data_IF_256422763534
#
_entry.id   IF_256422763534
#
_cell.length_a   1.000
_cell.length_b   1.000
_cell.length_c   1.000
_cell.angle_alpha   90.00
_cell.angle_beta   90.00
_cell.angle_gamma   90.00
#
_symmetry.space_group_name_H-M   'P 1'
#
loop_
_entity.id
_entity.type
_entity.pdbx_description
1 polymer ?
#
# COMPACT_ATOMS: atom_id res chain seq x y z
N UNK A 1 -29.11 5.11 58.61
CA UNK A 1 -28.52 6.64 58.10
C UNK A 1 -27.68 5.94 56.85
N UNK A 2 -27.66 6.81 56.16
CA UNK A 2 -26.97 6.22 54.73
C UNK A 2 -25.32 6.99 55.08
N UNK A 3 -24.63 6.13 54.17
CA UNK A 3 -23.34 6.33 53.08
C UNK A 3 -23.16 5.05 52.57
N UNK A 4 -22.96 5.38 51.27
CA UNK A 4 -21.89 4.90 50.29
C UNK A 4 -20.21 5.20 50.46
N UNK A 5 -19.45 4.61 50.08
CA UNK A 5 -18.18 4.67 49.90
C UNK A 5 -17.48 3.46 49.01
N UNK A 6 -17.58 3.18 47.96
CA UNK A 6 -17.10 4.00 46.47
C UNK A 6 -15.38 2.89 46.46
N UNK A 7 -15.51 2.19 45.53
CA UNK A 7 -14.77 1.52 45.16
C UNK A 7 -13.69 2.37 44.07
N UNK A 8 -12.58 2.50 44.35
CA UNK A 8 -11.24 2.86 43.29
C UNK A 8 -11.42 1.82 42.56
N UNK A 9 -11.45 1.52 41.59
CA UNK A 9 -11.17 1.48 40.41
C UNK A 9 -9.94 1.99 39.74
N UNK A 10 -8.77 1.93 40.23
CA UNK A 10 -7.89 1.75 40.10
C UNK A 10 -7.26 0.89 38.71
N UNK A 11 -8.35 0.54 38.09
CA UNK A 11 -7.60 0.19 36.60
C UNK A 11 -6.83 0.83 35.71
N UNK A 12 -5.23 0.92 36.35
CA UNK A 12 -4.15 1.05 35.37
C UNK A 12 -4.83 1.02 33.85
N UNK A 13 -5.08 2.56 33.29
CA UNK A 13 -5.49 3.17 31.74
C UNK A 13 -4.16 1.99 30.55
N UNK A 14 -4.09 0.91 30.38
CA UNK A 14 -3.37 0.33 29.61
C UNK A 14 -3.46 1.05 28.65
N UNK A 15 -1.84 1.17 28.07
CA UNK A 15 -1.65 2.34 27.19
C UNK A 15 -2.49 2.56 25.92
N UNK A 16 -3.60 3.34 26.03
CA UNK A 16 -4.53 3.16 24.67
C UNK A 16 -4.00 4.13 23.74
N UNK A 17 -3.75 3.53 22.29
CA UNK A 17 -3.15 4.44 21.32
C UNK A 17 -4.17 5.38 20.92
N UNK A 18 -3.65 6.47 20.65
CA UNK A 18 -5.00 7.63 20.56
C UNK A 18 -4.98 7.26 19.49
N UNK A 19 -6.08 7.33 18.58
CA UNK A 19 -6.67 7.25 17.44
C UNK A 19 -5.81 7.76 16.37
N UNK A 20 -5.33 9.00 16.86
CA UNK A 20 -3.92 9.81 16.11
C UNK A 20 -2.29 9.58 16.15
N UNK A 21 -2.18 8.78 17.31
CA UNK A 21 -1.29 7.37 17.22
C UNK A 21 -1.41 6.89 15.92
N UNK A 22 -2.29 5.96 15.91
CA UNK A 22 -2.81 5.10 14.69
C UNK A 22 -2.62 5.86 13.61
N UNK A 23 -3.40 6.99 13.29
CA UNK A 23 -3.74 7.93 12.40
C UNK A 23 -2.09 8.35 11.73
N UNK A 24 -0.56 8.79 12.43
CA UNK A 24 0.02 9.17 12.34
C UNK A 24 0.91 7.51 11.87
N UNK A 25 0.75 6.60 12.11
CA UNK A 25 1.83 4.93 11.86
C UNK A 25 1.81 4.78 10.47
N UNK A 26 -0.23 4.76 10.39
CA UNK A 26 -0.50 4.80 8.70
C UNK A 26 -0.23 5.61 7.90
N UNK A 27 0.11 6.42 8.07
CA UNK A 27 0.93 7.93 7.33
C UNK A 27 2.08 7.79 7.42
N UNK A 28 2.85 7.01 8.23
CA UNK A 28 4.34 6.83 8.14
C UNK A 28 4.65 5.44 7.06
N UNK A 29 4.08 4.56 7.49
CA UNK A 29 3.90 3.16 6.81
C UNK A 29 3.78 3.47 5.22
N UNK A 30 2.54 4.48 4.93
CA UNK A 30 2.09 4.62 3.04
C UNK A 30 3.59 5.61 3.09
N UNK A 31 4.46 6.47 3.53
CA UNK A 31 5.56 6.98 3.43
C UNK A 31 6.97 5.90 2.81
N UNK A 32 6.83 4.74 3.81
CA UNK A 32 7.57 3.72 3.34
C UNK A 32 7.26 2.69 2.78
N UNK A 33 6.32 3.01 2.71
CA UNK A 33 5.85 1.71 0.88
C UNK A 33 6.06 2.77 -0.33
N UNK A 34 6.04 3.69 -0.51
CA UNK A 34 6.63 4.97 -1.48
C UNK A 34 8.38 5.34 -1.38
N UNK A 35 8.82 5.17 -0.52
CA UNK A 35 10.49 5.25 -0.77
C UNK A 35 10.44 3.81 -1.06
N UNK A 36 10.45 2.68 -0.08
CA UNK A 36 10.75 1.57 -0.68
C UNK A 36 10.53 1.14 -1.97
N UNK A 37 9.25 1.16 -2.57
CA UNK A 37 8.96 0.82 -3.97
C UNK A 37 10.10 1.44 -5.22
N UNK A 38 10.08 3.21 -4.63
CA UNK A 38 10.74 4.04 -5.40
C UNK A 38 12.09 3.38 -5.93
N UNK A 39 13.07 3.50 -4.64
CA UNK A 39 13.98 3.02 -4.48
C UNK A 39 13.98 1.39 -4.68
N UNK A 40 13.38 0.60 -4.72
CA UNK A 40 13.90 -0.78 -5.35
C UNK A 40 13.60 -0.84 -6.40
N UNK A 41 13.31 -0.36 -7.14
CA UNK A 41 13.08 -0.19 -8.93
C UNK A 41 14.83 0.80 -9.08
N UNK A 42 15.15 1.67 -8.18
CA UNK A 42 16.35 1.93 -8.95
C UNK A 42 17.53 1.09 -8.30
N UNK A 43 17.68 0.22 -7.53
CA UNK A 43 17.97 -0.75 -7.05
C UNK A 43 18.12 -2.28 -8.10
N UNK A 44 17.07 -2.48 -8.76
CA UNK A 44 17.23 -3.45 -9.81
C UNK A 44 17.91 -2.89 -10.54
N UNK A 45 17.29 -1.58 -10.81
CA UNK A 45 17.92 -1.07 -12.49
C UNK A 45 19.84 -0.70 -12.34
N UNK A 46 19.77 -0.46 -10.83
CA UNK A 46 21.44 -0.92 -10.70
C UNK A 46 22.42 -1.66 -10.61
N UNK A 47 21.37 -3.13 -10.72
CA UNK A 47 21.84 -4.37 -10.79
C UNK A 47 22.24 -5.01 -8.81
N UNK A 48 21.99 -4.33 -8.17
CA UNK A 48 21.79 -4.09 -6.75
C UNK A 48 20.83 -5.04 -5.90
N UNK A 49 20.51 -6.04 -6.84
CA UNK A 49 19.80 -7.34 -6.32
C UNK A 49 19.58 -7.60 -4.68
N UNK A 50 20.11 -7.77 -3.91
CA UNK A 50 19.95 -7.87 -2.43
C UNK A 50 19.19 -6.46 -1.86
N UNK A 51 19.62 -5.20 -2.28
CA UNK A 51 18.72 -4.09 -1.75
C UNK A 51 17.78 -4.28 -2.42
N UNK A 52 17.22 -4.33 -3.77
CA UNK A 52 16.21 -4.91 -4.17
C UNK A 52 15.10 -5.16 -3.88
N UNK A 53 15.77 -6.63 -3.49
CA UNK A 53 15.06 -7.61 -2.43
C UNK A 53 14.77 -7.11 -0.68
N UNK A 54 15.58 -6.71 -0.35
CA UNK A 54 15.49 -5.67 0.79
C UNK A 54 13.87 -4.64 1.03
N UNK A 55 14.43 -4.19 0.25
CA UNK A 55 13.62 -2.88 0.00
C UNK A 55 11.82 -3.17 -0.07
N UNK A 56 11.89 -4.33 -1.04
CA UNK A 56 10.41 -5.24 -1.62
C UNK A 56 9.81 -5.86 -0.45
N UNK A 57 10.86 -6.35 0.43
CA UNK A 57 10.27 -7.32 1.90
C UNK A 57 10.08 -6.01 2.48
N UNK A 58 10.37 -5.28 3.08
CA UNK A 58 9.85 -3.96 3.84
C UNK A 58 8.85 -3.13 3.25
N UNK A 59 8.22 -2.99 2.04
CA UNK A 59 7.40 -2.67 1.08
C UNK A 59 6.22 -3.30 1.50
N UNK A 60 6.32 -4.76 1.63
CA UNK A 60 5.14 -5.86 1.60
C UNK A 60 4.84 -5.49 2.98
N UNK A 61 5.96 -5.49 4.46
CA UNK A 61 5.29 -5.16 5.75
C UNK A 61 4.57 -3.86 5.35
N UNK A 62 5.22 -2.80 5.07
CA UNK A 62 4.23 -1.41 5.33
C UNK A 62 3.31 -1.80 4.21
N UNK A 63 2.84 -2.94 3.61
CA UNK A 63 1.47 -3.04 2.72
C UNK A 63 0.70 -3.69 3.83
N UNK A 64 0.87 -4.48 4.66
CA UNK A 64 0.30 -5.25 5.45
C UNK A 64 -0.06 -4.60 6.53
N UNK A 65 0.84 -3.63 7.24
CA UNK A 65 0.60 -2.68 8.19
C UNK A 65 -0.21 -1.59 8.02
N UNK A 66 -0.31 -0.98 6.50
CA UNK A 66 -1.07 -0.06 6.25
C UNK A 66 -2.62 -0.39 6.41
N UNK A 67 -2.78 -2.05 5.76
CA UNK A 67 -3.58 -2.34 5.88
C UNK A 67 -4.90 -2.32 6.99
N UNK A 68 -4.30 -2.97 8.15
CA UNK A 68 -4.43 -3.37 9.25
C UNK A 68 -4.86 -2.14 10.17
N UNK A 69 -3.77 -0.96 9.87
CA UNK A 69 -4.27 0.15 10.59
C UNK A 69 -5.48 0.97 9.94
N UNK A 70 -5.26 0.84 8.29
CA UNK A 70 -6.65 1.78 7.93
C UNK A 70 -7.54 0.51 8.10
N UNK A 71 -7.82 -0.12 8.25
CA UNK A 71 -9.17 -1.27 8.77
C UNK A 71 -9.66 -0.56 10.28
N UNK A 72 -8.70 -1.11 11.07
CA UNK A 72 -8.87 -0.28 12.73
C UNK A 72 -9.75 1.28 12.69
N UNK A 73 -9.12 2.33 11.77
CA UNK A 73 -9.09 3.67 11.80
C UNK A 73 -10.33 3.80 11.11
N UNK A 74 -10.78 3.46 9.64
CA UNK A 74 -12.06 3.29 8.82
C UNK A 74 -13.15 2.08 8.98
N UNK A 75 -13.45 1.46 9.66
CA UNK A 75 -14.41 0.78 9.82
C UNK A 75 -15.31 1.28 10.82
N UNK A 76 -15.12 2.23 11.01
CA UNK A 76 -16.37 2.96 12.01
C UNK A 76 -17.21 3.66 10.92
N UNK A 77 -16.83 3.61 9.96
CA UNK A 77 -17.12 4.33 8.72
C UNK A 77 -17.84 3.74 7.85
N UNK A 78 -17.05 2.39 7.47
CA UNK A 78 -17.75 1.53 6.81
C UNK A 78 -17.38 0.23 6.39
N UNK A 79 -17.91 -0.41 7.38
CA UNK A 79 -16.80 -1.80 7.70
C UNK A 79 -16.08 -2.50 6.66
N UNK A 80 -17.25 -2.73 5.53
CA UNK A 80 -17.04 -3.88 4.61
C UNK A 80 -16.00 -3.40 3.94
N UNK A 81 -15.98 -2.07 3.29
CA UNK A 81 -14.82 -1.32 2.39
C UNK A 81 -13.75 -1.37 3.31
N UNK A 82 -13.76 -1.20 4.49
CA UNK A 82 -12.49 -1.08 5.23
C UNK A 82 -11.88 -2.28 5.44
N UNK A 83 -12.41 -3.43 5.50
CA UNK A 83 -12.29 -4.79 5.78
C UNK A 83 -11.97 -5.22 3.89
N UNK A 84 -12.24 -5.30 3.09
CA UNK A 84 -12.27 -4.74 1.39
C UNK A 84 -10.23 -4.60 1.58
N UNK A 85 -10.45 -3.49 1.07
CA UNK A 85 -9.29 -2.30 1.70
C UNK A 85 -7.76 -3.40 2.28
N UNK A 86 -8.22 -3.81 3.31
CA UNK A 86 -7.30 -4.36 4.02
C UNK A 86 -6.94 -6.28 3.37
N UNK A 87 -7.69 -6.50 3.31
CA UNK A 87 -7.77 -7.72 2.26
C UNK A 87 -6.67 -8.11 1.17
N UNK A 88 -6.93 -6.57 0.56
CA UNK A 88 -6.48 -5.96 -0.70
C UNK A 88 -5.56 -5.76 -0.75
N UNK A 89 -4.76 -5.16 0.36
CA UNK A 89 -3.53 -4.67 0.56
C UNK A 89 -2.70 -6.01 1.60
N UNK A 90 -2.99 -7.25 2.02
CA UNK A 90 -2.32 -8.29 2.47
C UNK A 90 -2.26 -9.02 0.97
N UNK A 91 -3.11 -9.05 0.16
CA UNK A 91 -2.80 -9.47 -1.66
C UNK A 91 -1.86 -9.44 -1.82
N UNK A 92 -1.76 -7.72 -1.96
CA UNK A 92 -0.69 -7.35 -2.51
C UNK A 92 0.21 -7.31 -2.19
N UNK A 93 0.97 -6.97 -0.81
CA UNK A 93 1.88 -7.49 0.34
C UNK A 93 2.08 -8.91 -0.18
N UNK A 94 1.30 -10.01 -0.35
CA UNK A 94 1.82 -11.45 -0.74
C UNK A 94 1.93 -11.48 -1.96
N UNK A 95 2.00 -11.00 -2.96
CA UNK A 95 2.29 -11.22 -4.78
C UNK A 95 3.31 -10.16 -4.47
N UNK A 96 4.10 -9.31 -3.28
CA UNK A 96 4.99 -8.46 -3.98
C UNK A 96 6.39 -9.83 -3.21
N UNK A 97 6.26 -10.45 -2.35
CA UNK A 97 6.81 -11.43 -1.59
C UNK A 97 6.84 -12.88 -2.59
N UNK A 98 5.94 -13.09 -3.22
CA UNK A 98 5.65 -13.66 -4.49
C UNK A 98 6.89 -13.62 -5.51
N UNK A 99 6.90 -11.96 -5.87
CA UNK A 99 7.98 -11.31 -6.83
C UNK A 99 9.19 -11.18 -6.52
N UNK A 100 9.38 -11.12 -4.91
CA UNK A 100 10.91 -11.14 -4.97
C UNK A 100 11.82 -12.23 -4.66
N UNK A 101 11.01 -13.57 -4.62
CA UNK A 101 11.12 -14.78 -4.89
C UNK A 101 12.83 -15.09 -5.75
N UNK A 102 11.73 -14.88 -6.69
CA UNK A 102 12.71 -15.12 -8.42
C UNK A 102 14.04 -14.44 -8.10
N UNK A 103 13.46 -13.09 -7.93
CA UNK A 103 14.73 -12.27 -7.71
C UNK A 103 15.93 -12.43 -6.53
N UNK A 104 15.45 -12.82 -5.63
CA UNK A 104 16.24 -14.04 -4.45
C UNK A 104 17.11 -15.00 -4.70
N UNK A 105 16.26 -15.79 -5.66
CA UNK A 105 16.56 -16.98 -6.52
C UNK A 105 17.81 -16.64 -7.30
N UNK A 106 17.66 -15.20 -7.94
CA UNK A 106 18.76 -14.86 -8.91
C UNK A 106 20.60 -14.83 -8.07
N UNK A 107 20.18 -14.87 -7.14
CA UNK A 107 21.76 -14.71 -6.30
C UNK A 107 22.42 -15.98 -6.09
N UNK A 108 21.17 -17.41 -6.14
CA UNK A 108 22.24 -18.43 -5.94
C UNK A 108 22.28 -19.26 -7.21
N UNK A 109 21.58 -18.62 -8.46
CA UNK A 109 21.80 -18.69 -9.61
C UNK A 109 23.45 -18.72 -10.36
N UNK A 110 23.88 -19.46 -10.89
CA UNK A 110 25.17 -19.46 -11.58
C UNK A 110 25.22 -18.63 -12.63
N UNK A 111 25.57 -17.59 -12.87
CA UNK A 111 26.04 -16.26 -13.47
C UNK A 111 26.01 -17.26 -15.46
N UNK A 112 26.65 -17.94 -15.16
CA UNK A 112 26.59 -19.00 -16.70
C UNK A 112 25.12 -19.40 -17.15
N UNK A 113 24.05 -19.34 -16.22
CA UNK A 113 22.42 -19.79 -16.72
C UNK A 113 21.94 -18.73 -17.02
N UNK A 114 22.66 -17.65 -18.29
CA UNK A 114 21.60 -16.67 -18.75
C UNK A 114 20.45 -16.39 -19.13
N UNK A 115 19.43 -17.31 -19.26
CA UNK A 115 18.48 -18.11 -19.85
C UNK A 115 17.48 -17.71 -18.09
N UNK A 116 18.41 -18.40 -17.05
CA UNK A 116 17.33 -18.59 -16.44
C UNK A 116 17.10 -16.96 -15.21
N UNK A 117 18.11 -15.90 -15.50
CA UNK A 117 18.32 -14.78 -15.23
C UNK A 117 16.92 -13.84 -16.09
N UNK A 118 17.01 -14.10 -17.41
CA UNK A 118 15.78 -13.59 -17.87
C UNK A 118 14.40 -13.92 -17.46
N UNK A 119 14.42 -15.13 -16.87
CA UNK A 119 12.90 -16.03 -16.99
C UNK A 119 12.42 -15.72 -15.17
N UNK A 120 13.63 -15.57 -14.32
CA UNK A 120 13.67 -14.97 -13.10
C UNK A 120 12.80 -13.47 -13.42
N UNK A 121 13.36 -12.62 -14.12
CA UNK A 121 13.40 -11.21 -14.21
C UNK A 121 11.73 -10.83 -14.84
N UNK A 122 11.66 -11.63 -15.46
CA UNK A 122 9.92 -12.05 -16.14
C UNK A 122 8.96 -12.29 -15.08
N UNK A 123 9.25 -13.44 -14.67
CA UNK A 123 8.36 -13.48 -13.21
C UNK A 123 8.40 -12.43 -12.16
N UNK A 124 9.47 -12.11 -11.58
CA UNK A 124 9.13 -10.98 -10.49
C UNK A 124 8.79 -9.42 -11.73
N UNK A 125 8.75 -9.63 -12.91
CA UNK A 125 7.89 -8.29 -13.47
C UNK A 125 6.34 -8.90 -13.68
N UNK A 126 6.10 -10.05 -13.76
CA UNK A 126 4.32 -10.54 -14.13
C UNK A 126 3.69 -10.17 -12.93
N UNK A 127 5.01 -10.42 -12.06
CA UNK A 127 4.01 -10.63 -10.28
C UNK A 127 4.38 -8.67 -9.88
N UNK A 128 4.98 -8.14 -10.57
CA UNK A 128 4.96 -6.28 -9.82
C UNK A 128 3.19 -6.04 -10.51
N UNK A 129 3.17 -6.16 -12.52
CA UNK A 129 1.51 -5.55 -12.71
C UNK A 129 1.01 -6.34 -12.09
N UNK A 130 0.63 -7.66 -11.31
CA UNK A 130 -0.46 -7.93 -11.05
C UNK A 130 -0.51 -7.75 -9.52
N UNK A 131 0.84 -7.16 -8.54
CA UNK A 131 0.50 -6.65 -7.42
C UNK A 131 0.47 -4.77 -7.44
N UNK A 132 1.73 -4.79 -7.33
CA UNK A 132 1.73 -3.09 -7.64
C UNK A 132 1.15 -2.35 -9.00
N UNK A 133 0.30 -3.48 -10.20
CA UNK A 133 -0.12 -3.06 -11.13
C UNK A 133 -1.92 -3.19 -10.91
N UNK A 134 -2.69 -4.63 -10.66
CA UNK A 134 -3.63 -4.22 -10.76
C UNK A 134 -4.42 -4.02 -9.57
N UNK A 135 -3.95 -5.17 -8.27
CA UNK A 135 -4.14 -5.24 -7.43
C UNK A 135 -4.39 -3.65 -6.64
N UNK A 136 -3.17 -2.87 -6.25
CA UNK A 136 -2.82 -1.54 -5.97
C UNK A 136 -4.18 -0.52 -6.56
N UNK A 137 -4.66 -0.97 -7.87
CA UNK A 137 -5.31 0.08 -8.22
C UNK A 137 -6.73 -0.42 -7.82
N UNK A 138 -7.05 -1.77 -7.66
CA UNK A 138 -8.65 -1.82 -7.03
C UNK A 138 -8.89 -1.34 -5.26
N UNK A 139 -7.32 -1.76 -4.66
CA UNK A 139 -7.43 -1.37 -3.43
C UNK A 139 -7.35 0.25 -3.09
N UNK A 140 -7.06 1.54 -4.38
CA UNK A 140 -7.14 2.32 -4.38
C UNK A 140 -8.69 3.06 -4.79
N UNK A 141 -8.82 2.35 -5.51
CA UNK A 141 -10.39 2.71 -5.74
C UNK A 141 -11.53 2.46 -4.37
N UNK A 142 -11.38 1.52 -3.91
CA UNK A 142 -11.57 1.19 -2.57
C UNK A 142 -11.75 1.88 -1.74
N UNK A 143 -10.40 2.20 -1.09
CA UNK A 143 -10.40 3.10 -0.02
C UNK A 143 -10.89 4.85 -0.75
N UNK A 144 -10.60 5.50 -1.85
CA UNK A 144 -10.83 6.76 -2.02
C UNK A 144 -12.19 6.88 -2.05
N UNK A 145 -13.74 5.66 -2.93
CA UNK A 145 -14.37 5.78 -2.55
C UNK A 145 -14.78 5.62 -0.66
N UNK A 146 -14.17 4.99 -0.08
CA UNK A 146 -14.72 5.10 1.26
C UNK A 146 -14.40 6.28 2.08
N UNK A 147 -13.26 7.06 1.11
CA UNK A 147 -13.16 8.56 2.13
C UNK A 147 -13.24 9.21 1.62
N UNK A 148 -14.42 9.28 0.32
CA UNK A 148 -15.27 10.03 -0.28
C UNK A 148 -16.37 10.46 0.27
N UNK A 149 -17.52 9.06 0.75
CA UNK A 149 -18.17 8.96 1.78
C UNK A 149 -18.15 9.42 3.10
N UNK A 150 -17.37 8.44 3.96
CA UNK A 150 -17.03 9.19 5.24
C UNK A 150 -16.65 10.43 5.29
N UNK A 151 -16.17 11.37 4.20
CA UNK A 151 -15.63 12.80 4.60
C UNK A 151 -14.00 12.37 5.91
N UNK A 152 -14.07 11.44 5.56
CA UNK A 152 -12.92 11.34 6.59
C UNK A 152 -11.49 12.58 6.51
N UNK A 153 -11.51 12.96 5.09
CA UNK A 153 -10.05 13.64 4.51
C UNK A 153 -10.57 14.93 3.48
N UNK A 154 -10.26 15.66 2.98
CA UNK A 154 -10.57 16.40 2.05
C UNK A 154 -11.19 15.91 1.12
N UNK A 155 -12.41 16.66 0.14
CA UNK A 155 -12.93 15.38 -0.76
C UNK A 155 -12.01 15.47 -2.21
N UNK A 156 -11.48 16.86 -2.37
CA UNK A 156 -10.33 16.41 -3.47
C UNK A 156 -9.10 15.39 -3.35
N UNK A 157 -8.82 14.87 -1.87
CA UNK A 157 -7.73 14.09 -1.93
C UNK A 157 -8.66 12.54 -2.00
N UNK A 158 -10.25 12.70 -1.85
CA UNK A 158 -11.00 11.12 -1.93
C UNK A 158 -11.05 11.12 -3.30
N UNK A 159 -11.39 12.07 -4.04
CA UNK A 159 -11.64 12.25 -5.67
C UNK A 159 -10.08 11.45 -6.70
N UNK A 160 -9.46 12.40 -6.09
CA UNK A 160 -7.71 11.84 -6.57
C UNK A 160 -7.65 9.94 -6.66
N UNK A 161 -7.52 9.96 -5.21
CA UNK A 161 -8.09 8.17 -4.92
C UNK A 161 -8.79 7.58 -5.90
N UNK A 162 -9.71 7.63 -5.67
CA UNK A 162 -11.12 7.11 -6.46
C UNK A 162 -10.70 7.55 -7.98
N UNK A 163 -10.89 8.14 -8.75
CA UNK A 163 -9.89 8.87 -10.10
C UNK A 163 -8.94 8.08 -10.40
N UNK A 164 -7.74 8.40 -9.84
CA UNK A 164 -6.71 7.43 -9.87
C UNK A 164 -6.45 6.17 -9.78
N UNK A 165 -7.21 5.85 -9.22
CA UNK A 165 -7.24 4.72 -8.94
C UNK A 165 -7.75 3.85 -10.16
N UNK A 166 -8.99 4.34 -10.83
CA UNK A 166 -9.80 3.97 -11.60
C UNK A 166 -8.68 3.86 -13.01
N UNK A 167 -8.25 5.08 -13.37
CA UNK A 167 -6.90 5.41 -14.53
C UNK A 167 -5.76 4.48 -14.46
N UNK A 168 -5.36 4.04 -13.06
CA UNK A 168 -3.95 3.46 -13.40
C UNK A 168 -4.92 1.93 -13.55
N UNK A 169 -6.06 1.78 -13.30
CA UNK A 169 -6.52 0.28 -13.23
C UNK A 169 -6.81 0.05 -14.75
N UNK A 170 -7.48 1.18 -15.29
CA UNK A 170 -7.63 0.93 -17.62
C UNK A 170 -6.08 0.79 -17.94
N UNK A 171 -4.90 1.66 -17.31
CA UNK A 171 -3.81 1.42 -17.89
C UNK A 171 -2.97 -0.21 -17.91
N UNK A 172 -3.17 -0.82 -16.57
CA UNK A 172 -2.62 -1.81 -16.24
C UNK A 172 -3.10 -2.89 -16.67
N UNK A 173 -4.67 -3.00 -17.34
CA UNK A 173 -4.95 -3.41 -18.05
C UNK A 173 -4.97 -3.88 -19.48
N UNK A 174 -5.09 -1.84 -20.01
CA UNK A 174 -4.34 -2.24 -21.36
C UNK A 174 -3.22 -2.90 -21.02
N UNK A 175 -1.99 -2.78 -20.69
CA UNK A 175 -0.74 -3.70 -20.54
C UNK A 175 -0.78 -4.96 -20.46
N UNK A 176 -1.89 -5.24 -19.45
CA UNK A 176 -1.99 -6.85 -19.71
C UNK A 176 -2.25 -7.61 -20.69
N UNK A 177 -3.56 -6.69 -21.55
CA UNK A 177 -3.73 -7.06 -22.90
C UNK A 177 -2.86 -6.65 -24.20
N UNK A 178 -1.88 -6.69 -23.76
CA UNK A 178 -0.98 -5.47 -24.83
C UNK A 178 -1.02 -4.76 -25.88
N UNK A 179 -2.20 -4.04 -25.06
CA UNK A 179 -2.87 -2.81 -25.68
C UNK A 179 -1.72 -1.52 -25.66
N UNK A 180 -0.84 -1.04 -24.89
CA UNK A 180 -0.05 -0.30 -24.54
C UNK A 180 1.26 -1.14 -24.29
N UNK A 181 2.62 -0.96 -24.22
CA UNK A 181 3.74 -1.01 -23.62
C UNK A 181 3.68 -1.76 -21.98
N UNK A 182 4.13 -2.87 -21.35
CA UNK A 182 4.54 -2.84 -20.01
C UNK A 182 5.23 -1.76 -19.58
N UNK A 183 5.42 -0.93 -18.54
CA UNK A 183 6.15 0.06 -17.96
C UNK A 183 6.30 0.72 -18.80
N UNK A 184 5.46 1.18 -19.65
CA UNK A 184 5.99 2.50 -20.92
C UNK A 184 5.52 4.01 -20.17
N UNK A 185 6.40 4.62 -20.68
CA UNK A 185 5.85 6.59 -20.62
C UNK A 185 4.24 6.63 -20.03
N UNK A 186 3.41 5.84 -20.98
CA UNK A 186 2.41 6.13 -20.74
C UNK A 186 1.58 5.26 -19.43
N UNK A 187 1.87 4.15 -18.91
CA UNK A 187 1.68 3.77 -17.88
C UNK A 187 2.23 4.65 -16.98
N UNK A 188 3.63 4.86 -17.16
CA UNK A 188 3.88 6.12 -15.25
C UNK A 188 3.12 6.99 -15.62
N UNK A 189 2.78 7.96 -16.27
CA UNK A 189 1.87 9.24 -16.30
C UNK A 189 0.46 8.38 -15.70
N UNK A 190 -0.02 7.33 -16.12
CA UNK A 190 -1.24 6.92 -15.48
C UNK A 190 -1.12 6.72 -14.24
N UNK A 191 -0.04 6.74 -13.53
CA UNK A 191 0.09 5.90 -12.39
C UNK A 191 0.16 7.22 -11.09
N UNK A 192 0.77 8.60 -11.89
CA UNK A 192 1.13 9.58 -11.68
C UNK A 192 -0.21 10.20 -10.42
N UNK A 193 -1.51 9.95 -10.97
CA UNK A 193 -2.10 10.15 -9.62
C UNK A 193 -2.52 9.57 -8.31
N UNK A 194 -2.12 8.52 -8.64
CA UNK A 194 -2.19 7.43 -7.18
C UNK A 194 -0.96 7.77 -6.60
N UNK A 195 0.17 7.84 -7.24
CA UNK A 195 1.50 8.43 -6.55
C UNK A 195 0.82 9.48 -5.70
N UNK A 196 0.96 10.84 -6.56
CA UNK A 196 -0.02 11.85 -5.77
C UNK A 196 -0.92 11.26 -4.63
N UNK A 197 -2.32 10.27 -4.76
CA UNK A 197 -3.04 10.55 -4.13
C UNK A 197 -1.96 10.05 -2.46
N UNK A 198 -1.89 8.57 -2.82
CA UNK A 198 -1.31 8.11 -1.39
C UNK A 198 0.33 9.22 -0.69
N UNK A 199 0.90 9.65 -1.46
CA UNK A 199 1.85 10.90 -0.74
C UNK A 199 1.11 11.98 -0.13
N UNK A 200 -0.12 12.62 -1.03
CA UNK A 200 -0.88 13.30 0.21
C UNK A 200 -1.42 12.70 1.12
N UNK A 201 -2.07 11.50 1.08
CA UNK A 201 -2.73 10.49 1.97
C UNK A 201 -1.61 10.79 3.18
N UNK A 202 -0.66 10.21 3.05
CA UNK A 202 0.23 9.59 3.60
C UNK A 202 0.53 10.99 4.84
N UNK A 203 0.80 12.22 4.05
CA UNK A 203 1.08 13.35 4.40
C UNK A 203 -0.04 13.87 5.39
N UNK A 204 -1.18 13.88 5.29
CA UNK A 204 -2.57 14.47 6.12
C UNK A 204 -2.76 13.46 7.07
N UNK A 205 -2.08 11.97 7.03
CA UNK A 205 -2.52 11.22 8.20
C UNK A 205 -1.50 11.38 9.27
N UNK A 206 -0.78 11.92 9.36
CA UNK A 206 1.12 13.10 9.70
C UNK A 206 0.23 13.49 10.40
N UNK A 207 0.13 14.62 9.56
CA UNK A 207 -0.07 16.25 9.92
C UNK A 207 -1.22 16.15 10.23
N UNK A 208 -2.41 15.65 9.90
CA UNK A 208 -3.99 15.84 10.52
C UNK A 208 -4.81 14.90 10.78
N UNK A 209 -4.31 13.48 10.85
CA UNK A 209 -5.03 12.41 11.13
C UNK A 209 -6.45 12.30 10.14
N UNK A 210 -7.58 11.67 11.04
CA UNK A 210 -8.86 11.42 10.20
C UNK A 210 -9.60 12.41 10.87
N UNK A 211 -10.43 13.14 10.22
CA UNK A 211 -11.69 13.76 10.90
C UNK A 211 -12.78 12.70 11.60
N UNK A 212 -13.09 13.17 12.72
CA UNK A 212 -14.17 12.33 13.08
C UNK A 212 -15.19 12.98 12.86
N UNK A 213 -16.39 12.00 12.40
CA UNK A 213 -17.57 12.48 12.61
C UNK A 213 -18.07 13.33 13.62
#
# INVERSE_FOLDING_TARGET
MTAYAVYPDGIRESARHTPRRHARAAGVLYLVTHVTSVVAVVAYGAGLVPAGVTLEFALAIGCAGTGVLLWHLLRPFGPVRAATFAILRAVEAAVIVAGALPMLAMMWVPATAGSSAELLTAMHTASFLLGQGLVISVNTIVLGWLLWDSRAVPRPLAALGAGGGLLVLVSNLAQLWSVIPLNGPLAGAAALPVFAFELWLAIHLIARGLRRP
#
